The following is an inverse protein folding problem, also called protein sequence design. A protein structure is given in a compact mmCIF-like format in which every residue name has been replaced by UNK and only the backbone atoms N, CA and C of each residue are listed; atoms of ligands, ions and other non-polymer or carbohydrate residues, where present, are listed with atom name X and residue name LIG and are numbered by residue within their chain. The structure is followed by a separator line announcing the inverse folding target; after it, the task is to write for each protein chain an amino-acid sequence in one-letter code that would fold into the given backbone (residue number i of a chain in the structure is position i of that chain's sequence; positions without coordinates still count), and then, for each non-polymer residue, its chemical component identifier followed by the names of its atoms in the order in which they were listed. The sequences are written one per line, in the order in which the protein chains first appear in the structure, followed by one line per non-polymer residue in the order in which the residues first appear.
data_IF_277892208751
#
_entry.id   IF_277892208751
#
_cell.length_a   1.000
_cell.length_b   1.000
_cell.length_c   1.000
_cell.angle_alpha   90.00
_cell.angle_beta   90.00
_cell.angle_gamma   90.00
#
_symmetry.space_group_name_H-M   'P 1'
#
loop_
_entity.id
_entity.type
_entity.pdbx_description
1 polymer ?
#
# COMPACT_ATOMS: atom_id res chain seq x y z
N UNK A 1 32.18 7.76 10.66
CA UNK A 1 31.20 6.74 9.31
C UNK A 1 29.91 8.12 9.24
N UNK A 2 29.68 8.18 8.45
CA UNK A 2 28.46 9.14 7.96
C UNK A 2 27.52 8.12 7.74
N UNK A 3 26.80 8.28 8.94
CA UNK A 3 25.73 7.59 8.76
C UNK A 3 24.25 8.12 7.52
N UNK A 4 24.49 7.42 6.69
CA UNK A 4 23.24 7.83 5.69
C UNK A 4 21.69 8.07 6.30
N UNK A 5 21.78 9.46 6.35
CA UNK A 5 20.38 10.29 6.85
C UNK A 5 19.58 9.04 6.90
N UNK A 6 18.78 7.87 8.10
CA UNK A 6 17.91 7.17 8.33
C UNK A 6 16.32 7.83 7.22
N UNK A 7 16.37 6.64 6.35
CA UNK A 7 15.37 7.14 5.59
C UNK A 7 14.26 6.80 6.04
N UNK A 8 12.93 7.78 5.69
CA UNK A 8 11.67 7.59 6.76
C UNK A 8 10.79 6.77 5.85
N UNK A 9 10.44 5.58 6.24
CA UNK A 9 9.51 4.55 5.81
C UNK A 9 8.55 4.52 6.33
N UNK A 10 8.09 5.80 6.81
CA UNK A 10 6.43 5.93 7.33
C UNK A 10 5.63 6.59 5.93
N UNK A 11 4.61 6.01 5.60
CA UNK A 11 3.78 6.45 4.68
C UNK A 11 3.58 7.76 4.83
N UNK A 12 3.53 8.65 3.60
CA UNK A 12 3.00 9.88 3.31
C UNK A 12 1.54 9.86 3.79
N UNK A 13 0.89 11.08 4.47
CA UNK A 13 -0.50 11.42 4.58
C UNK A 13 -1.35 10.51 3.57
N UNK A 14 -1.44 10.98 2.03
CA UNK A 14 -2.50 10.53 1.21
C UNK A 14 -2.55 8.92 1.15
N UNK A 15 -0.80 8.24 1.63
CA UNK A 15 -1.06 7.06 1.74
C UNK A 15 -1.84 6.04 2.20
N UNK A 16 -1.82 6.79 3.49
CA UNK A 16 -2.28 6.54 4.66
C UNK A 16 -3.91 7.41 4.81
N UNK A 17 -4.75 7.85 4.17
CA UNK A 17 -5.61 8.22 4.22
C UNK A 17 -6.52 7.15 3.11
N UNK A 18 -5.66 6.47 2.19
CA UNK A 18 -5.78 5.71 1.17
C UNK A 18 -6.44 4.23 1.66
N UNK A 19 -5.47 3.94 2.69
CA UNK A 19 -5.12 2.94 2.98
C UNK A 19 -6.46 2.47 4.67
N UNK A 20 -6.63 3.94 4.94
CA UNK A 20 -8.00 4.40 5.66
C UNK A 20 -9.13 3.76 4.60
N UNK A 21 -9.92 4.47 4.10
CA UNK A 21 -10.51 4.01 2.55
C UNK A 21 -10.72 2.62 2.67
N UNK A 22 -9.78 1.98 1.92
CA UNK A 22 -9.97 0.62 1.80
C UNK A 22 -10.16 -0.22 2.78
N UNK A 23 -9.99 0.23 4.32
CA UNK A 23 -10.23 -0.51 5.25
C UNK A 23 -11.88 -0.57 5.62
N UNK A 24 -12.26 1.38 5.43
CA UNK A 24 -14.07 1.21 5.05
C UNK A 24 -14.70 0.71 4.38
N UNK A 25 -13.98 0.71 3.43
CA UNK A 25 -14.75 -0.12 1.95
C UNK A 25 -14.60 -1.34 2.10
N UNK A 26 -13.63 -1.99 2.42
CA UNK A 26 -13.59 -3.63 2.66
C UNK A 26 -14.41 -3.90 3.98
N UNK A 27 -15.19 -3.02 5.22
CA UNK A 27 -16.00 -3.26 6.41
C UNK A 27 -17.31 -3.53 5.40
N UNK A 28 -17.34 -2.33 4.85
CA UNK A 28 -18.92 -2.15 3.89
C UNK A 28 -19.13 -3.03 2.62
N UNK A 29 -18.52 -3.23 2.46
CA UNK A 29 -18.54 -4.46 1.29
C UNK A 29 -18.46 -5.55 1.66
N UNK A 30 -17.32 -6.23 2.72
CA UNK A 30 -17.24 -7.79 3.20
C UNK A 30 -16.19 -8.42 1.80
N UNK A 31 -15.31 -7.01 1.29
CA UNK A 31 -14.48 -7.92 0.26
C UNK A 31 -13.03 -6.96 -0.42
N UNK A 32 -12.39 -7.86 -0.91
CA UNK A 32 -11.00 -6.66 -0.78
C UNK A 32 -9.91 -7.35 -0.15
N UNK A 33 -8.56 -7.80 -0.75
CA UNK A 33 -7.85 -8.22 0.11
C UNK A 33 -7.78 -9.32 0.92
N UNK A 34 -6.81 -9.97 1.20
CA UNK A 34 -6.53 -11.29 2.27
C UNK A 34 -6.24 -10.23 3.85
N UNK A 35 -5.94 -10.96 4.78
CA UNK A 35 -5.37 -10.55 6.22
C UNK A 35 -4.05 -9.44 6.17
N UNK A 36 -3.19 -10.44 4.84
CA UNK A 36 -1.94 -9.25 4.69
C UNK A 36 -2.17 -8.22 4.40
N UNK A 37 -3.71 -8.02 3.42
CA UNK A 37 -3.57 -6.27 2.84
C UNK A 37 -4.56 -5.74 4.12
N UNK A 38 -5.00 -6.11 5.06
CA UNK A 38 -5.83 -5.78 5.99
C UNK A 38 -4.55 -4.95 7.00
N UNK A 39 -3.95 -6.21 7.31
CA UNK A 39 -2.80 -5.74 8.46
C UNK A 39 -1.97 -4.62 7.45
N UNK A 40 -1.82 -4.53 6.46
CA UNK A 40 -0.57 -3.42 5.47
C UNK A 40 -1.25 -1.79 5.62
N UNK A 41 -3.10 -2.29 5.43
CA UNK A 41 -3.78 -1.02 5.66
C UNK A 41 -3.56 -0.75 6.89
N UNK A 42 -3.61 -1.46 8.05
CA UNK A 42 -3.40 -0.93 9.29
C UNK A 42 -2.21 -0.12 9.63
N UNK A 43 -0.94 -0.74 8.79
CA UNK A 43 0.34 -0.32 8.98
C UNK A 43 0.42 1.47 8.78
N UNK A 44 -0.19 1.00 6.85
CA UNK A 44 0.25 2.48 6.70
C UNK A 44 -0.78 3.39 7.10
N UNK A 45 -2.02 3.23 7.15
CA UNK A 45 -3.23 4.43 7.99
C UNK A 45 -2.32 4.81 9.43
N UNK A 46 -1.86 3.98 9.88
CA UNK A 46 -1.00 4.35 11.67
C UNK A 46 0.32 4.90 11.33
N UNK A 47 0.51 5.03 10.47
CA UNK A 47 1.81 5.76 9.67
C UNK A 47 2.88 5.30 10.39
N UNK A 48 2.95 3.61 10.87
CA UNK A 48 4.38 2.86 11.21
C UNK A 48 5.43 2.96 10.19
N UNK A 49 6.35 3.12 11.22
CA UNK A 49 7.59 2.85 10.08
C UNK A 49 7.48 1.69 9.25
N UNK A 50 8.05 1.33 8.10
CA UNK A 50 7.56 0.05 7.88
C UNK A 50 9.41 -0.42 7.35
N UNK A 51 9.25 -1.62 7.39
CA UNK A 51 10.73 -2.45 6.94
C UNK A 51 10.67 -2.19 5.86
N UNK A 52 12.35 -2.00 5.15
CA UNK A 52 12.81 -2.68 3.72
C UNK A 52 12.43 -3.68 2.73
N UNK A 53 12.12 -4.95 3.48
CA UNK A 53 11.66 -5.79 2.66
C UNK A 53 9.81 -5.50 2.18
N UNK A 54 9.50 -4.75 3.67
CA UNK A 54 7.73 -4.57 3.20
C UNK A 54 7.77 -3.69 1.87
N UNK A 55 8.66 -2.90 1.74
CA UNK A 55 8.49 -1.64 0.69
C UNK A 55 8.62 -2.52 -0.78
N UNK A 56 9.73 -3.46 -0.84
CA UNK A 56 10.01 -4.75 -1.69
C UNK A 56 8.55 -4.77 -1.83
N UNK A 57 7.70 -5.30 -1.07
CA UNK A 57 6.20 -6.25 -1.18
C UNK A 57 5.45 -5.44 -1.52
N UNK A 58 5.33 -4.00 -1.46
CA UNK A 58 4.55 -3.17 -1.58
C UNK A 58 4.96 -3.57 -3.18
N UNK A 59 6.08 -3.06 -3.64
CA UNK A 59 6.54 -2.80 -5.46
C UNK A 59 5.79 -4.08 -6.02
N UNK A 60 6.31 -5.18 -5.32
CA UNK A 60 5.66 -6.39 -6.13
C UNK A 60 4.29 -6.63 -6.03
N UNK A 61 3.61 -6.36 -5.09
CA UNK A 61 2.27 -6.16 -5.12
C UNK A 61 1.37 -5.57 -6.43
N UNK A 62 2.29 -4.28 -6.35
CA UNK A 62 1.59 -3.31 -7.37
C UNK A 62 1.43 -3.87 -8.77
N UNK A 63 2.94 -4.12 -8.83
CA UNK A 63 3.19 -4.75 -10.30
C UNK A 63 2.12 -5.85 -10.80
N UNK A 64 1.82 -6.79 -9.58
CA UNK A 64 0.93 -7.89 -10.28
C UNK A 64 -0.36 -7.92 -10.28
N UNK A 65 -1.11 -6.71 -9.15
CA UNK A 65 -2.48 -6.51 -9.55
C UNK A 65 -2.46 -4.87 -10.11
N UNK A 66 -1.99 -4.58 -10.86
CA UNK A 66 -2.01 -3.26 -12.18
C UNK A 66 -3.27 -4.06 -12.86
N UNK A 67 -3.41 -4.89 -13.52
CA UNK A 67 -4.30 -5.69 -13.86
C UNK A 67 -5.89 -5.95 -13.36
N UNK A 68 -5.76 -5.62 -12.16
CA UNK A 68 -6.70 -5.03 -11.78
C UNK A 68 -7.74 -4.00 -11.54
N UNK A 69 -6.72 -3.06 -12.21
CA UNK A 69 -7.42 -2.01 -12.89
C UNK A 69 -8.52 -2.00 -14.09
N UNK A 70 -8.36 -3.14 -14.87
CA UNK A 70 -9.32 -3.63 -15.97
C UNK A 70 -10.62 -4.22 -15.58
N UNK A 71 -10.53 -4.22 -14.87
CA UNK A 71 -11.55 -5.17 -13.74
C UNK A 71 -13.33 -4.38 -13.39
N UNK A 72 -14.33 -4.89 -14.31
CA UNK A 72 -15.68 -4.45 -13.98
C UNK A 72 -15.75 -3.46 -12.57
N UNK A 73 -16.31 -2.20 -12.79
CA UNK A 73 -16.48 -1.70 -11.45
C UNK A 73 -15.02 -1.44 -10.58
N UNK A 74 -14.27 -1.17 -11.36
CA UNK A 74 -12.74 -0.65 -10.60
C UNK A 74 -13.02 0.68 -10.36
N UNK A 75 -12.64 1.05 -9.17
CA UNK A 75 -13.12 2.57 -8.67
C UNK A 75 -14.29 3.03 -8.60
N UNK A 76 -15.78 2.14 -8.94
CA UNK A 76 -16.88 2.97 -9.29
C UNK A 76 -17.09 3.08 -7.30
N UNK A 77 -17.53 4.15 -7.22
CA UNK A 77 -18.15 5.21 -5.96
C UNK A 77 -19.03 4.02 -5.01
N UNK A 78 -20.39 3.51 -6.24
CA UNK A 78 -21.60 3.05 -5.17
C UNK A 78 -21.20 1.30 -4.61
N UNK A 79 -20.06 0.87 -5.80
CA UNK A 79 -19.89 -0.35 -5.73
C UNK A 79 -18.88 -1.36 -6.35
N UNK A 80 -17.96 -0.42 -5.50
CA UNK A 80 -16.36 -0.79 -5.86
C UNK A 80 -16.47 -2.43 -6.04
N UNK A 81 -15.29 -2.46 -7.06
CA UNK A 81 -14.47 -3.90 -6.95
C UNK A 81 -13.30 -4.39 -5.63
N UNK A 82 -13.39 -5.66 -5.94
CA UNK A 82 -12.45 -6.05 -5.01
C UNK A 82 -11.14 -5.73 -5.49
N UNK A 83 -10.69 -6.09 -6.01
CA UNK A 83 -9.84 -5.11 -6.51
C UNK A 83 -8.79 -3.94 -6.52
N UNK A 84 -10.40 -2.62 -6.48
CA UNK A 84 -10.25 -1.42 -5.93
C UNK A 84 -9.92 -1.47 -4.46
N UNK A 85 -10.46 -2.64 -4.18
CA UNK A 85 -10.49 -2.39 -2.54
C UNK A 85 -9.19 -2.65 -1.99
N UNK A 86 -8.84 -3.76 -2.19
CA UNK A 86 -7.69 -4.27 -2.04
C UNK A 86 -6.31 -3.55 -2.79
N UNK A 87 -6.66 -2.67 -3.79
CA UNK A 87 -5.49 -1.63 -4.12
C UNK A 87 -5.66 -0.51 -3.35
N UNK A 88 -6.56 -0.20 -2.98
CA UNK A 88 -6.99 0.86 -1.36
C UNK A 88 -6.12 0.45 -0.42
N UNK A 89 -6.34 -0.27 0.44
CA UNK A 89 -5.63 -1.33 0.87
C UNK A 89 -4.02 -1.15 1.15
N UNK A 90 -3.40 -1.17 0.08
CA UNK A 90 -2.13 -1.13 -0.38
C UNK A 90 -1.45 0.57 -0.34
N UNK A 91 -2.50 1.84 -0.19
CA UNK A 91 -1.86 2.69 -0.31
C UNK A 91 -2.56 3.44 -1.46
N UNK A 92 -3.18 2.90 -2.78
CA UNK A 92 -3.79 3.37 -4.02
C UNK A 92 -2.31 3.65 -4.86
N UNK A 93 -2.63 4.77 -5.35
CA UNK A 93 -1.65 4.73 -6.55
C UNK A 93 -0.74 5.63 -5.87
N UNK A 94 -0.88 6.14 -5.26
CA UNK A 94 0.13 7.44 -4.27
C UNK A 94 1.24 6.17 -3.46
N UNK A 95 0.33 4.97 -2.97
CA UNK A 95 1.12 4.28 -2.39
C UNK A 95 2.00 3.30 -3.25
N UNK A 96 1.62 3.47 -4.51
CA UNK A 96 2.38 2.51 -5.24
C UNK A 96 3.44 3.65 -6.09
N UNK A 97 3.26 4.84 -6.69
CA UNK A 97 4.51 5.67 -6.47
C UNK A 97 5.32 5.97 -5.35
N UNK A 98 4.86 6.16 -4.28
CA UNK A 98 5.78 5.82 -3.04
C UNK A 98 6.66 4.64 -2.56
N UNK A 99 6.27 4.02 -2.78
CA UNK A 99 7.04 2.69 -2.77
C UNK A 99 8.22 2.28 -3.91
N UNK A 100 7.88 2.66 -5.08
CA UNK A 100 8.86 3.36 -6.29
C UNK A 100 9.91 3.85 -6.35
N UNK A 101 9.57 5.01 -5.77
CA UNK A 101 10.86 5.96 -5.32
C UNK A 101 11.74 5.99 -4.16
N UNK A 102 10.90 4.83 -3.17
CA UNK A 102 11.14 4.44 -1.52
C UNK A 102 12.63 3.06 -2.28
N UNK A 103 11.79 2.56 -3.22
CA UNK A 103 12.78 1.15 -3.46
C UNK A 103 14.46 1.33 -3.78
N UNK A 104 14.30 2.69 -4.68
CA UNK A 104 15.97 2.55 -5.09
C UNK A 104 17.17 3.03 -3.72
N UNK A 105 16.17 3.75 -3.11
CA UNK A 105 17.07 4.12 -1.93
C UNK A 105 17.00 3.34 -0.65
N UNK A 106 16.16 2.71 -0.81
CA UNK A 106 17.06 1.53 0.89
C UNK A 106 18.09 0.45 -0.16
N UNK A 107 17.77 0.47 -1.55
CA UNK A 107 18.83 -0.96 -1.69
C UNK A 107 18.72 -2.38 -1.52
N UNK A 108 19.76 -2.88 -0.82
CA UNK A 108 19.73 -3.95 -0.16
C UNK A 108 19.49 -3.74 1.43
N UNK A 109 19.23 -2.82 2.41
CA UNK A 109 19.22 -2.89 3.30
C UNK A 109 18.26 -3.75 3.80
N UNK A 110 19.20 -4.24 5.22
CA UNK A 110 18.40 -5.36 5.72
C UNK A 110 17.47 -5.08 6.50
N UNK A 111 16.37 -5.93 6.92
CA UNK A 111 15.39 -5.52 8.06
C UNK A 111 16.17 -5.58 9.47
N UNK A 112 15.89 -4.30 10.17
CA UNK A 112 16.45 -4.34 11.32
C UNK A 112 15.75 -4.22 12.60
#
# INVERSE_FOLDING_TARGET
MHDPAEIDLRSPRIVADNAAKGLRLREKFGRGGTEIGVARATELKNRRKLSPSTIRRMVSYFARHEVDKKGKNYGNEQNPSAGYIAWLLWGGDEGRAWALEIKPRIGNAPDI
#
